data_IF_011469553320
#
_entry.id   IF_011469553320
#
_cell.length_a   1.000
_cell.length_b   1.000
_cell.length_c   1.000
_cell.angle_alpha   90.00
_cell.angle_beta   90.00
_cell.angle_gamma   90.00
#
_symmetry.space_group_name_H-M   'P 1'
#
loop_
_entity.id
_entity.type
_entity.pdbx_description
1 polymer ?
#
# COMPACT_ATOMS: atom_id res chain seq x y z
N UNK A 1 3.01 5.97 -13.58
CA UNK A 1 3.96 4.50 -13.55
C UNK A 1 4.79 4.44 -12.13
N UNK A 2 5.11 3.26 -12.29
CA UNK A 2 6.07 3.22 -10.57
C UNK A 2 6.98 4.90 -9.91
N UNK A 3 7.66 5.47 -11.82
CA UNK A 3 8.58 6.21 -11.61
C UNK A 3 8.09 7.86 -11.24
N UNK A 4 6.40 7.55 -11.30
CA UNK A 4 5.68 9.22 -10.50
C UNK A 4 5.87 9.23 -9.09
N UNK A 5 5.85 8.13 -8.77
CA UNK A 5 5.63 7.53 -7.15
C UNK A 5 6.64 7.26 -6.61
N UNK A 6 7.43 6.88 -6.96
CA UNK A 6 9.43 6.38 -5.64
C UNK A 6 9.96 7.86 -6.55
N UNK A 7 10.46 8.03 -5.08
CA UNK A 7 11.39 9.61 -5.22
C UNK A 7 12.50 9.10 -4.52
N UNK A 8 13.98 9.92 -4.63
CA UNK A 8 14.94 9.56 -4.83
C UNK A 8 15.25 10.02 -3.33
N UNK A 9 14.65 11.14 -2.53
CA UNK A 9 14.61 11.18 -1.09
C UNK A 9 14.49 10.13 -0.09
N UNK A 10 13.89 8.89 -0.78
CA UNK A 10 13.60 7.94 0.30
C UNK A 10 14.85 7.16 0.13
N UNK A 11 14.95 7.01 1.54
CA UNK A 11 16.54 6.05 1.67
C UNK A 11 16.30 4.22 1.92
N UNK A 12 15.08 3.89 1.96
CA UNK A 12 14.42 2.47 1.68
C UNK A 12 14.55 1.93 0.49
N UNK A 13 15.70 0.82 0.26
CA UNK A 13 15.99 0.00 -1.17
C UNK A 13 14.77 -0.32 -1.55
N UNK A 14 13.97 -1.26 -0.58
CA UNK A 14 12.66 -1.99 -0.71
C UNK A 14 11.96 -1.11 -1.54
N UNK A 15 11.27 -1.74 -2.56
CA UNK A 15 10.05 -1.20 -3.18
C UNK A 15 8.84 -1.90 -2.81
N UNK A 16 7.81 -1.60 -2.15
CA UNK A 16 6.72 -2.52 -1.90
C UNK A 16 5.30 -1.95 -2.68
N UNK A 17 4.42 -2.75 -3.67
CA UNK A 17 3.76 -3.05 -4.45
C UNK A 17 2.95 -3.93 -4.74
N UNK A 18 1.50 -3.86 -5.09
CA UNK A 18 0.68 -4.80 -5.42
C UNK A 18 1.22 -5.30 -6.99
N UNK A 19 0.80 -6.71 -7.24
CA UNK A 19 0.88 -7.19 -8.35
C UNK A 19 0.61 -6.56 -9.78
N UNK A 20 -0.14 -5.70 -9.64
CA UNK A 20 -0.45 -4.36 -10.88
C UNK A 20 0.23 -3.71 -10.96
N UNK A 21 1.59 -3.39 -10.22
CA UNK A 21 2.74 -2.60 -10.66
C UNK A 21 3.71 -3.49 -11.13
N UNK A 22 3.53 -4.67 -11.20
CA UNK A 22 4.56 -5.61 -11.86
C UNK A 22 4.66 -5.57 -13.54
N UNK A 23 4.90 -4.92 -14.16
CA UNK A 23 5.35 -4.71 -15.33
C UNK A 23 7.21 -4.73 -15.78
N UNK A 24 7.43 -5.60 -16.66
CA UNK A 24 8.66 -5.45 -17.08
C UNK A 24 9.20 -3.96 -17.26
N UNK A 25 8.32 -2.98 -17.67
CA UNK A 25 9.28 -1.30 -17.66
C UNK A 25 9.23 -1.13 -16.05
N UNK A 26 8.12 -1.66 -15.38
CA UNK A 26 8.59 -1.37 -13.67
C UNK A 26 9.70 -2.08 -13.20
N UNK A 27 9.76 -3.29 -13.57
CA UNK A 27 11.08 -3.80 -13.03
C UNK A 27 12.67 -3.56 -13.59
N UNK A 28 12.26 -3.22 -14.52
CA UNK A 28 13.68 -2.71 -15.35
C UNK A 28 14.12 -1.45 -14.91
N UNK A 29 12.92 -0.37 -14.58
CA UNK A 29 12.70 0.61 -13.76
C UNK A 29 13.87 0.52 -12.50
N UNK A 30 13.39 -0.28 -11.70
CA UNK A 30 13.85 -0.43 -10.48
C UNK A 30 14.91 -0.96 -10.12
N UNK A 31 15.19 -1.87 -11.26
CA UNK A 31 16.77 -2.47 -11.73
C UNK A 31 17.95 -1.03 -11.90
N UNK A 32 17.75 0.08 -12.35
CA UNK A 32 18.04 0.68 -13.22
C UNK A 32 18.68 1.63 -12.09
N UNK A 33 17.78 1.73 -11.26
CA UNK A 33 17.39 2.23 -10.34
C UNK A 33 18.10 2.27 -8.84
N UNK A 34 18.52 0.73 -8.80
CA UNK A 34 19.09 -0.15 -7.96
C UNK A 34 18.34 -0.11 -6.60
N UNK A 35 16.91 -0.03 -6.96
CA UNK A 35 16.26 -0.68 -6.10
C UNK A 35 15.79 -2.06 -5.47
N UNK A 36 15.11 -2.93 -4.64
CA UNK A 36 14.72 -3.84 -4.42
C UNK A 36 13.24 -3.99 -4.86
N UNK A 37 13.22 -4.80 -5.58
CA UNK A 37 11.63 -5.14 -6.04
C UNK A 37 10.90 -6.01 -4.81
N UNK A 38 9.90 -5.44 -4.12
CA UNK A 38 9.10 -6.45 -2.97
C UNK A 38 7.41 -6.52 -3.87
N UNK A 39 7.54 -6.13 -5.01
CA UNK A 39 6.26 -6.99 -5.60
C UNK A 39 5.43 -7.54 -5.52
N UNK A 40 4.15 -7.82 -5.50
CA UNK A 40 3.90 -9.08 -6.19
C UNK A 40 3.97 -9.74 -6.62
N UNK A 41 3.61 -11.75 -6.92
CA UNK A 41 4.07 -12.34 -8.07
C UNK A 41 2.47 -12.58 -8.20
N UNK A 42 1.80 -12.28 -9.61
CA UNK A 42 0.35 -12.45 -9.83
C UNK A 42 0.31 -14.76 -9.95
N UNK A 43 -0.08 -15.02 -9.31
CA UNK A 43 -0.91 -16.19 -10.06
C UNK A 43 -1.01 -16.75 -11.56
N UNK A 44 -0.40 -17.96 -11.82
CA UNK A 44 -0.32 -18.18 -12.81
C UNK A 44 -1.77 -18.83 -13.51
N UNK A 45 -2.45 -18.48 -14.46
CA UNK A 45 -3.49 -18.33 -15.01
C UNK A 45 -3.88 -19.98 -15.27
N UNK A 46 -5.43 -20.98 -14.29
CA UNK A 46 -5.04 -22.49 -14.50
C UNK A 46 -4.57 -23.45 -13.76
N UNK A 47 -3.46 -22.51 -12.98
CA UNK A 47 -1.98 -23.40 -11.98
C UNK A 47 -1.95 -22.98 -10.83
N UNK A 48 -1.88 -23.92 -10.01
CA UNK A 48 -1.59 -23.17 -8.66
C UNK A 48 -0.40 -22.54 -8.52
N UNK A 49 -0.27 -21.03 -7.29
CA UNK A 49 0.68 -21.01 -7.03
C UNK A 49 1.65 -21.67 -7.00
N UNK A 50 2.85 -21.19 -7.55
CA UNK A 50 4.39 -22.33 -7.09
C UNK A 50 4.49 -21.99 -5.44
N UNK A 51 4.73 -23.21 -5.33
CA UNK A 51 5.24 -22.69 -3.88
C UNK A 51 5.96 -21.76 -3.29
N UNK A 52 7.23 -21.39 -3.89
CA UNK A 52 8.59 -20.42 -3.70
C UNK A 52 7.77 -19.41 -3.87
N UNK A 53 6.64 -18.88 -4.42
CA UNK A 53 6.19 -17.72 -5.03
C UNK A 53 5.15 -17.33 -4.11
N UNK A 54 4.24 -18.23 -3.57
CA UNK A 54 3.78 -18.47 -2.20
C UNK A 54 3.73 -18.00 -0.64
N UNK A 55 5.20 -18.50 -0.62
CA UNK A 55 6.34 -18.16 0.66
C UNK A 55 6.28 -16.81 0.23
N UNK A 56 6.94 -16.53 -0.60
CA UNK A 56 7.48 -15.00 -0.89
C UNK A 56 6.24 -13.80 -1.06
N UNK A 57 5.50 -14.05 -1.92
CA UNK A 57 3.95 -13.24 -1.48
C UNK A 57 3.44 -13.01 0.34
N UNK A 58 3.72 -14.30 0.62
CA UNK A 58 2.98 -14.47 2.35
C UNK A 58 3.96 -13.47 2.97
N UNK A 59 4.92 -13.63 2.84
CA UNK A 59 6.46 -12.81 3.54
C UNK A 59 5.80 -11.12 3.05
N UNK A 60 5.74 -10.57 1.50
CA UNK A 60 5.12 -9.43 1.45
C UNK A 60 3.67 -9.28 2.16
N UNK A 61 2.69 -10.02 2.13
CA UNK A 61 1.33 -10.05 2.60
C UNK A 61 1.49 -9.61 3.91
N UNK A 62 2.32 -10.04 5.15
CA UNK A 62 2.43 -9.15 6.48
C UNK A 62 2.67 -8.05 6.67
N UNK A 63 3.60 -7.23 5.37
CA UNK A 63 3.89 -6.41 5.45
C UNK A 63 2.51 -5.48 5.01
N UNK A 64 1.84 -5.60 3.95
CA UNK A 64 0.71 -5.41 3.13
C UNK A 64 -0.56 -4.98 3.85
N UNK A 65 -0.89 -6.11 5.35
CA UNK A 65 -2.24 -6.21 6.03
C UNK A 65 -1.75 -5.20 6.98
N UNK A 66 -0.60 -4.54 7.16
CA UNK A 66 -0.43 -3.44 8.29
C UNK A 66 -0.88 -1.88 7.53
N UNK A 67 -0.91 -2.10 6.00
CA UNK A 67 -1.49 -0.90 5.58
C UNK A 67 -2.91 -1.20 4.99
N UNK A 68 -3.23 -2.23 5.23
CA UNK A 68 -4.47 -2.76 4.45
C UNK A 68 -5.49 -2.55 5.78
N UNK A 69 -5.19 -2.33 6.84
CA UNK A 69 -5.65 -2.27 7.78
C UNK A 69 -6.40 -0.33 7.86
N UNK A 70 -5.49 0.15 7.60
CA UNK A 70 -5.95 1.70 7.35
C UNK A 70 -7.13 1.91 6.64
N UNK A 71 -7.30 1.38 5.47
CA UNK A 71 -8.37 1.11 4.33
C UNK A 71 -9.79 0.01 5.45
N UNK A 72 -9.20 -1.15 5.58
CA UNK A 72 -10.31 -1.47 6.13
C UNK A 72 -11.10 -0.38 7.34
N UNK A 73 -10.65 0.34 7.84
CA UNK A 73 -11.10 1.49 8.99
C UNK A 73 -11.80 2.05 8.61
N UNK A 74 -10.96 2.99 7.76
CA UNK A 74 -12.01 3.58 6.66
C UNK A 74 -13.06 3.56 6.04
N UNK A 75 -12.75 2.08 5.40
CA UNK A 75 -14.61 1.74 4.89
C UNK A 75 -15.49 1.20 5.73
N UNK A 76 -15.00 0.54 6.77
CA UNK A 76 -15.92 -0.36 7.76
C UNK A 76 -16.09 0.52 8.94
N UNK A 77 -15.44 1.61 9.58
CA UNK A 77 -15.72 2.37 10.45
C UNK A 77 -16.11 3.47 10.20
N UNK A 78 -15.04 4.10 9.05
CA UNK A 78 -15.66 5.57 9.06
C UNK A 78 -16.85 5.17 7.71
N UNK A 79 -17.19 4.36 7.26
CA UNK A 79 -18.09 4.45 6.07
C UNK A 79 -17.74 5.40 4.99
N UNK A 80 -16.29 5.21 4.47
CA UNK A 80 -16.11 5.95 3.22
C UNK A 80 -16.51 5.26 2.27
N UNK A 81 -17.41 5.89 1.44
CA UNK A 81 -17.60 5.55 -0.03
C UNK A 81 -17.80 6.91 -0.54
N UNK A 82 -17.41 6.69 -1.81
CA UNK A 82 -17.30 7.81 -2.74
C UNK A 82 -17.74 7.80 -4.07
N UNK A 83 -19.08 8.25 -4.37
CA UNK A 83 -19.66 8.85 -5.09
C UNK A 83 -20.00 10.37 -6.03
N UNK A 84 -18.94 11.37 -5.55
CA UNK A 84 -19.48 12.25 -5.55
C UNK A 84 -18.95 12.79 -7.21
N UNK A 85 -19.36 13.99 -8.05
CA UNK A 85 -19.10 14.33 -9.14
C UNK A 85 -17.95 15.42 -9.35
N UNK A 86 -16.87 14.59 -9.47
CA UNK A 86 -15.71 15.88 -10.12
C UNK A 86 -14.86 15.14 -9.09
N UNK A 87 -13.51 15.37 -9.82
CA UNK A 87 -11.96 14.91 -9.18
C UNK A 87 -12.23 15.32 -7.97
N UNK A 88 -12.01 17.24 -8.06
CA UNK A 88 -11.78 17.61 -6.83
C UNK A 88 -12.72 17.27 -5.57
N UNK A 89 -13.71 16.88 -5.94
CA UNK A 89 -14.61 16.29 -4.61
C UNK A 89 -14.38 15.26 -4.12
N UNK A 90 -14.18 14.12 -4.87
CA UNK A 90 -13.46 13.00 -5.00
C UNK A 90 -12.16 12.76 -3.86
N UNK A 91 -11.23 13.81 -4.21
CA UNK A 91 -10.22 14.35 -3.83
C UNK A 91 -10.03 14.68 -1.87
N UNK A 92 -10.93 15.75 -1.99
CA UNK A 92 -11.55 16.25 -0.84
C UNK A 92 -12.04 15.57 0.02
N UNK A 93 -12.67 14.60 -0.23
CA UNK A 93 -13.42 13.26 0.72
C UNK A 93 -12.15 12.46 1.21
N UNK A 94 -11.39 12.05 0.09
CA UNK A 94 -10.15 11.25 0.66
C UNK A 94 -9.67 11.70 1.34
N UNK A 95 -9.35 13.14 1.24
CA UNK A 95 -8.43 14.04 2.09
C UNK A 95 -8.80 14.08 3.87
N UNK A 96 -9.75 14.28 3.51
CA UNK A 96 -10.82 14.62 5.14
C UNK A 96 -10.68 13.21 5.63
N UNK A 97 -10.82 12.08 5.32
CA UNK A 97 -10.76 10.81 5.59
C UNK A 97 -9.21 10.51 6.20
N UNK A 98 -8.47 11.01 5.35
CA UNK A 98 -7.05 10.61 5.94
C UNK A 98 -6.63 11.41 7.06
N UNK A 99 -7.17 12.30 7.47
CA UNK A 99 -6.53 13.21 8.02
C UNK A 99 -7.36 12.83 9.49
N UNK A 100 -8.65 12.93 9.32
CA UNK A 100 -9.54 11.90 10.78
C UNK A 100 -8.82 10.56 10.93
N UNK A 101 -8.92 10.01 10.30
CA UNK A 101 -7.88 8.93 10.08
C UNK A 101 -6.44 8.90 10.85
N UNK A 102 -5.70 9.59 10.79
CA UNK A 102 -4.54 10.13 11.55
C UNK A 102 -4.85 10.49 13.01
N UNK A 103 -5.62 11.37 12.80
CA UNK A 103 -5.90 12.21 14.15
C UNK A 103 -6.57 10.94 15.35
N UNK A 104 -7.12 10.10 14.74
CA UNK A 104 -8.05 8.91 15.99
C UNK A 104 -6.22 7.80 16.01
N UNK A 105 -5.72 7.88 14.88
CA UNK A 105 -4.19 7.04 15.11
C UNK A 105 -3.44 7.77 16.13
N UNK A 106 -3.00 9.20 15.89
CA UNK A 106 -2.38 9.39 16.78
C UNK A 106 -3.12 9.52 18.46
N UNK A 107 -4.46 9.89 18.42
CA UNK A 107 -4.88 9.68 19.94
C UNK A 107 -4.85 8.18 20.14
N UNK A 108 -4.81 7.15 19.85
CA UNK A 108 -4.38 6.00 19.94
C UNK A 108 -3.37 5.46 20.68
N UNK A 109 -2.10 6.04 19.54
CA UNK A 109 -0.37 6.00 20.15
C UNK A 109 -0.29 6.75 21.80
N UNK A 110 -0.90 7.68 21.40
CA UNK A 110 -0.16 8.69 23.13
C UNK A 110 -1.32 7.87 23.72
N UNK A 111 -2.21 7.40 23.80
CA UNK A 111 -3.38 6.76 25.08
C UNK A 111 -2.44 5.67 24.93
N UNK A 112 -1.13 4.80 24.11
CA UNK A 112 -0.85 3.64 24.22
C UNK A 112 0.27 4.13 25.31
N UNK A 113 1.39 4.97 24.90
CA UNK A 113 2.46 5.37 25.58
C UNK A 113 1.86 6.42 26.95
N UNK A 114 0.58 6.85 27.28
CA UNK A 114 0.15 7.12 28.04
C UNK A 114 -0.31 5.93 30.01
N UNK A 115 -0.37 4.86 29.42
CA UNK A 115 -0.42 3.21 29.94
C UNK A 115 0.50 2.82 30.18
N UNK A 116 1.87 3.48 29.94
CA UNK A 116 3.13 2.71 29.58
C UNK A 116 3.98 2.80 31.53
#
# INVERSE_FOLDING_TARGET
MLCDVVTADNTASDVWADTAYRSQANEAWLKRQSRVSRIHCKKPCGKPMPERTAKANAAKSKIRARVEHVFARQKAQMGLFIRTIGIKRAEAKITLANLAYNMHRLIFHERWAAMG
#
